data_IF_529861260006
#
_entry.id   IF_529861260006
#
_cell.length_a   1.000
_cell.length_b   1.000
_cell.length_c   1.000
_cell.angle_alpha   90.00
_cell.angle_beta   90.00
_cell.angle_gamma   90.00
#
_symmetry.space_group_name_H-M   'P 1'
#
loop_
_entity.id
_entity.type
_entity.pdbx_description
1 polymer ?
#
# COMPACT_ATOMS: atom_id res chain seq x y z
N UNK A 1 -22.08 16.96 -0.39
CA UNK A 1 -20.29 17.27 0.28
C UNK A 1 -19.74 15.60 0.53
N UNK A 2 -19.07 15.41 -0.51
CA UNK A 2 -18.37 14.03 -0.04
C UNK A 2 -17.47 14.36 0.54
N UNK A 3 -17.47 13.42 1.62
CA UNK A 3 -16.08 13.38 2.48
C UNK A 3 -14.93 12.48 1.62
N UNK A 4 -13.74 13.57 1.04
CA UNK A 4 -12.69 12.65 0.44
C UNK A 4 -11.79 11.95 1.02
N UNK A 5 -11.99 11.88 2.38
CA UNK A 5 -11.78 10.62 3.52
C UNK A 5 -12.00 9.43 4.11
N UNK A 6 -13.69 9.81 3.79
CA UNK A 6 -14.30 8.71 4.25
C UNK A 6 -13.93 7.28 3.57
N UNK A 7 -13.87 6.16 4.78
CA UNK A 7 -13.63 4.88 3.68
C UNK A 7 -14.53 4.45 2.76
N UNK A 8 -13.45 4.45 1.50
CA UNK A 8 -14.11 4.39 0.16
C UNK A 8 -14.80 2.81 0.14
N UNK A 9 -15.85 2.70 -0.94
CA UNK A 9 -16.38 0.87 -1.33
C UNK A 9 -14.98 0.79 -1.87
N UNK A 10 -14.12 0.98 -2.71
CA UNK A 10 -12.71 0.10 -2.91
C UNK A 10 -11.97 -0.08 -1.82
N UNK A 11 -11.65 0.70 -0.78
CA UNK A 11 -11.10 0.15 0.45
C UNK A 11 -11.66 -0.97 0.80
N UNK A 12 -12.97 -1.28 1.38
CA UNK A 12 -13.89 -1.86 1.78
C UNK A 12 -13.41 -3.06 0.92
N UNK A 13 -13.15 -3.09 -0.55
CA UNK A 13 -12.91 -4.45 -1.30
C UNK A 13 -11.29 -4.73 -1.22
N UNK A 14 -11.00 -3.81 -0.99
CA UNK A 14 -9.12 -4.42 -1.12
C UNK A 14 -9.23 -5.30 0.22
N UNK A 15 -9.57 -4.57 1.22
CA UNK A 15 -9.56 -5.29 2.83
C UNK A 15 -10.34 -6.84 2.84
N UNK A 16 -11.35 -7.34 2.05
CA UNK A 16 -12.07 -8.39 1.24
C UNK A 16 -10.76 -9.31 0.49
N UNK A 17 -9.95 -8.62 -0.38
CA UNK A 17 -8.98 -9.20 -1.16
C UNK A 17 -7.98 -9.57 0.08
N UNK A 18 -7.32 -8.63 0.91
CA UNK A 18 -6.60 -9.08 1.72
C UNK A 18 -7.07 -9.65 2.61
N UNK A 19 -8.28 -9.99 3.18
CA UNK A 19 -8.75 -10.73 4.13
C UNK A 19 -8.56 -12.31 3.75
N UNK A 20 -9.18 -13.11 2.20
CA UNK A 20 -8.76 -13.72 1.44
C UNK A 20 -7.41 -14.68 1.45
N UNK A 21 -6.54 -13.75 1.41
CA UNK A 21 -5.08 -14.14 1.44
C UNK A 21 -5.13 -15.22 2.80
N UNK A 22 -5.13 -14.06 4.06
CA UNK A 22 -5.48 -14.39 5.39
C UNK A 22 -5.96 -15.71 5.94
N UNK A 23 -7.39 -15.86 4.99
CA UNK A 23 -8.16 -17.03 5.47
C UNK A 23 -7.62 -18.09 4.73
N UNK A 24 -6.94 -18.06 3.85
CA UNK A 24 -6.44 -19.44 3.31
C UNK A 24 -5.21 -20.38 4.52
N UNK A 25 -5.02 -19.29 5.72
CA UNK A 25 -4.17 -20.11 6.68
C UNK A 25 -4.89 -20.10 7.79
N UNK A 26 -6.09 -20.78 7.57
CA UNK A 26 -7.23 -20.87 9.09
C UNK A 26 -7.02 -19.97 10.36
N UNK A 27 -6.65 -18.87 10.24
CA UNK A 27 -6.37 -17.63 11.38
C UNK A 27 -7.15 -16.74 11.37
N UNK A 28 -8.14 -16.63 12.04
CA UNK A 28 -9.39 -15.26 12.40
C UNK A 28 -8.55 -13.71 11.98
N UNK A 29 -9.05 -13.28 10.97
CA UNK A 29 -8.48 -11.97 10.85
C UNK A 29 -9.30 -11.02 11.31
N UNK A 30 -8.17 -9.55 12.01
CA UNK A 30 -9.09 -8.97 12.71
C UNK A 30 -9.05 -7.17 11.64
N UNK A 31 -10.06 -6.54 11.63
CA UNK A 31 -9.95 -5.22 10.45
C UNK A 31 -10.16 -4.19 11.73
N UNK A 32 -9.54 -3.13 11.26
CA UNK A 32 -10.04 -2.03 12.37
C UNK A 32 -9.93 -0.87 11.57
N UNK A 33 -10.59 0.21 11.94
CA UNK A 33 -10.33 1.64 11.50
C UNK A 33 -9.16 2.47 11.74
N UNK A 34 -8.59 2.90 10.86
CA UNK A 34 -7.10 3.87 10.64
C UNK A 34 -7.15 4.37 12.25
N UNK A 35 -8.22 5.31 13.05
CA UNK A 35 -8.16 5.98 14.18
C UNK A 35 -8.45 4.55 15.48
N UNK A 36 -8.54 3.82 15.13
CA UNK A 36 -9.05 2.55 15.98
C UNK A 36 -8.17 1.91 17.07
N UNK A 37 -6.99 1.55 15.87
CA UNK A 37 -5.76 0.51 16.10
C UNK A 37 -5.24 0.59 17.49
N UNK A 38 -4.97 0.42 18.89
CA UNK A 38 -3.76 0.83 19.60
C UNK A 38 -2.74 0.07 19.76
N UNK A 39 -2.72 -0.55 19.07
CA UNK A 39 -1.50 -2.35 19.84
C UNK A 39 -0.80 -2.26 19.05
N UNK A 40 0.21 -2.73 19.52
CA UNK A 40 2.23 -2.58 18.47
C UNK A 40 2.16 -3.44 17.97
N UNK A 41 2.52 -3.02 16.73
CA UNK A 41 3.18 -3.97 15.70
C UNK A 41 4.15 -4.69 15.96
N UNK A 42 4.02 -6.11 15.29
CA UNK A 42 5.08 -7.56 15.01
C UNK A 42 4.28 -8.26 15.65
N UNK A 43 3.55 -8.10 16.71
CA UNK A 43 2.93 -9.69 17.08
C UNK A 43 2.34 -10.61 16.29
N UNK A 44 1.60 -10.09 15.17
CA UNK A 44 0.69 -10.59 14.17
C UNK A 44 1.34 -10.11 12.91
N UNK A 45 0.87 -10.99 11.73
CA UNK A 45 0.93 -10.29 10.44
C UNK A 45 -0.10 -9.28 10.36
N UNK A 46 0.18 -7.78 9.70
CA UNK A 46 -0.54 -6.56 10.13
C UNK A 46 -0.39 -6.31 8.53
N UNK A 47 -1.72 -5.50 8.01
CA UNK A 47 -1.62 -5.09 6.60
C UNK A 47 -2.66 -3.94 6.70
N UNK A 48 -1.57 -2.89 6.70
CA UNK A 48 -2.15 -1.10 7.02
C UNK A 48 -2.41 -0.92 5.23
N UNK A 49 -3.88 -0.74 5.02
CA UNK A 49 -4.20 -0.11 3.90
C UNK A 49 -4.73 1.01 3.62
N UNK A 50 -4.59 1.91 3.10
CA UNK A 50 -5.16 3.44 2.75
C UNK A 50 -3.65 4.45 2.45
N UNK A 51 -3.93 5.83 1.84
CA UNK A 51 -2.92 6.51 1.53
C UNK A 51 -2.58 7.53 2.40
N UNK A 52 -1.41 7.28 2.66
CA UNK A 52 -0.78 8.45 4.15
C UNK A 52 -1.47 10.07 4.27
N UNK A 53 -2.91 10.76 3.66
CA UNK A 53 -3.32 11.68 3.50
C UNK A 53 -4.55 11.17 4.41
N UNK A 54 -5.02 9.85 4.23
CA UNK A 54 -6.62 9.26 4.54
C UNK A 54 -6.25 8.55 5.72
N UNK A 55 -5.01 7.80 6.53
CA UNK A 55 -4.46 6.98 7.38
C UNK A 55 -3.41 7.82 7.99
N UNK A 56 -3.73 8.29 8.96
CA UNK A 56 -2.60 8.27 9.91
C UNK A 56 -1.49 7.34 9.90
N UNK A 57 -1.86 5.50 10.21
CA UNK A 57 -1.13 4.64 10.51
C UNK A 57 -0.25 4.41 9.36
N UNK A 58 -0.54 4.49 8.06
CA UNK A 58 0.18 4.48 7.08
C UNK A 58 0.90 5.44 6.95
N UNK A 59 0.71 7.00 7.18
CA UNK A 59 1.40 8.37 6.90
C UNK A 59 2.50 7.66 8.02
N UNK A 60 2.38 7.56 9.23
CA UNK A 60 3.59 6.87 10.43
C UNK A 60 4.45 5.93 9.98
N UNK A 61 3.74 4.76 9.16
CA UNK A 61 4.26 3.25 8.82
C UNK A 61 5.52 3.82 7.51
N UNK A 62 4.49 4.35 7.03
CA UNK A 62 6.17 5.27 5.99
C UNK A 62 7.17 5.26 6.21
N UNK A 63 6.85 7.16 7.17
CA UNK A 63 8.01 7.76 8.02
C UNK A 63 8.61 6.94 8.90
N UNK A 64 8.78 5.97 9.23
CA UNK A 64 9.07 4.81 10.40
C UNK A 64 9.78 3.56 9.85
N UNK A 65 9.48 3.48 8.74
CA UNK A 65 9.84 2.21 7.97
C UNK A 65 10.40 2.45 6.46
N UNK A 66 10.17 3.76 5.51
CA UNK A 66 10.43 3.44 4.23
C UNK A 66 10.95 5.18 4.41
N UNK A 67 11.98 5.81 5.00
CA UNK A 67 12.89 6.87 4.69
C UNK A 67 13.15 7.19 3.61
N UNK A 68 13.50 5.85 2.68
CA UNK A 68 13.96 6.68 1.18
C UNK A 68 12.27 6.76 0.42
N UNK A 69 11.22 6.65 0.49
CA UNK A 69 9.95 6.85 0.35
C UNK A 69 8.77 7.67 0.20
N UNK A 70 8.33 8.32 -0.02
CA UNK A 70 7.28 9.55 0.22
C UNK A 70 6.00 9.61 -0.67
N UNK A 71 5.36 10.75 -0.20
CA UNK A 71 4.37 11.38 -1.16
C UNK A 71 4.65 12.90 -1.01
N UNK A 72 4.38 12.95 -2.26
CA UNK A 72 4.67 15.06 -2.15
C UNK A 72 2.77 15.40 -1.63
N UNK A 73 2.83 16.51 -0.48
CA UNK A 73 1.94 16.99 -0.53
C UNK A 73 0.89 17.03 -1.06
N UNK A 74 -0.53 16.46 -0.25
CA UNK A 74 -1.78 16.49 -0.80
C UNK A 74 -2.21 18.39 -0.60
N UNK A 75 -2.61 18.78 -2.28
CA UNK A 75 -3.27 20.33 -2.34
C UNK A 75 -4.65 19.74 -2.40
N UNK A 76 -5.36 21.07 -1.48
CA UNK A 76 -6.85 20.80 -2.21
C UNK A 76 -7.16 21.45 -3.41
N UNK A 77 -6.13 22.66 -4.10
CA UNK A 77 -6.07 23.38 -5.16
C UNK A 77 -6.11 22.45 -6.54
N UNK A 78 -5.01 21.48 -6.11
CA UNK A 78 -4.54 20.32 -6.96
C UNK A 78 -4.62 19.06 -6.39
N UNK A 79 -6.18 18.06 -6.22
CA UNK A 79 -5.79 16.80 -5.52
C UNK A 79 -5.08 15.87 -6.23
N UNK A 80 -4.46 16.11 -7.61
CA UNK A 80 -3.50 15.08 -7.98
C UNK A 80 -2.42 15.16 -7.61
N UNK A 81 -1.89 16.14 -6.71
CA UNK A 81 -0.62 16.50 -5.90
C UNK A 81 -0.06 15.86 -5.20
N UNK A 82 -0.42 14.35 -5.58
CA UNK A 82 0.02 13.17 -4.36
C UNK A 82 1.04 12.26 -4.89
N UNK A 83 1.80 13.15 -5.60
CA UNK A 83 2.67 11.82 -6.34
C UNK A 83 3.52 10.82 -5.17
N UNK A 84 4.21 9.93 -5.78
CA UNK A 84 5.41 9.01 -5.12
C UNK A 84 6.48 9.36 -5.53
N UNK A 85 7.28 9.64 -4.11
CA UNK A 85 8.95 9.98 -4.38
C UNK A 85 9.75 8.73 -4.16
N UNK A 86 10.84 9.02 -4.62
CA UNK A 86 11.80 7.62 -4.20
C UNK A 86 13.13 7.99 -4.72
N UNK A 87 13.81 8.43 -4.29
CA UNK A 87 15.49 8.15 -4.90
C UNK A 87 15.58 9.21 -6.18
N UNK A 88 14.73 9.98 -6.50
CA UNK A 88 14.61 11.48 -7.33
C UNK A 88 14.10 10.57 -8.60
N UNK A 89 13.20 9.43 -8.32
CA UNK A 89 12.40 9.12 -9.38
C UNK A 89 10.73 9.73 -8.57
N UNK A 90 10.20 10.38 -9.29
CA UNK A 90 8.91 10.74 -8.86
C UNK A 90 7.32 10.11 -10.13
N UNK A 91 6.81 9.77 -9.31
CA UNK A 91 5.38 8.82 -10.28
C UNK A 91 4.28 9.68 -9.55
N UNK A 92 4.19 10.55 -10.73
CA UNK A 92 2.99 11.48 -11.10
C UNK A 92 1.66 11.25 -11.32
N UNK A 93 0.52 11.33 -10.51
CA UNK A 93 -0.93 10.67 -10.97
C UNK A 93 -1.17 11.59 -12.05
N UNK A 94 -1.76 10.60 -12.78
CA UNK A 94 -2.62 11.26 -14.02
C UNK A 94 -4.02 10.82 -14.20
N UNK A 95 -4.86 11.27 -13.62
CA UNK A 95 -6.13 10.70 -13.03
C UNK A 95 -6.71 9.95 -14.57
N UNK A 96 -7.60 8.90 -13.51
CA UNK A 96 -8.12 7.97 -14.94
C UNK A 96 -7.00 7.40 -16.46
N UNK A 97 -5.80 7.78 -16.09
CA UNK A 97 -4.76 7.56 -16.90
C UNK A 97 -3.54 6.99 -16.75
N UNK A 98 -3.19 7.27 -15.30
CA UNK A 98 -1.60 6.25 -14.77
C UNK A 98 -2.29 6.92 -13.11
N UNK A 99 -1.73 5.88 -12.28
CA UNK A 99 -2.09 6.14 -10.99
C UNK A 99 -1.16 5.03 -10.94
N UNK A 100 -0.72 5.59 -9.37
CA UNK A 100 0.13 4.40 -8.84
C UNK A 100 0.01 4.32 -7.00
N UNK A 101 0.84 3.06 -6.97
CA UNK A 101 0.40 2.69 -5.17
C UNK A 101 1.76 2.10 -4.73
N UNK A 102 1.81 2.28 -3.38
CA UNK A 102 3.85 1.42 -2.76
C UNK A 102 3.13 0.16 -2.42
N UNK A 103 3.43 -0.65 -2.98
CA UNK A 103 3.28 -1.95 -2.02
C UNK A 103 4.24 -2.70 -1.18
N UNK A 104 4.65 -2.40 0.26
CA UNK A 104 5.80 -2.84 1.11
C UNK A 104 5.43 -3.79 1.95
N UNK A 105 6.74 -4.62 2.16
CA UNK A 105 6.98 -5.68 3.26
C UNK A 105 7.82 -5.26 4.05
N UNK A 106 7.78 -5.01 5.69
CA UNK A 106 8.56 -4.59 6.24
C UNK A 106 8.56 -5.36 7.57
N UNK A 107 9.32 -5.16 8.91
CA UNK A 107 9.65 -6.01 9.68
C UNK A 107 9.95 -5.52 10.60
N UNK A 108 8.74 -4.83 11.49
CA UNK A 108 8.76 -3.84 13.16
C UNK A 108 10.11 -4.10 13.41
N UNK A 109 10.68 -5.14 13.67
CA UNK A 109 11.86 -5.81 14.44
C UNK A 109 12.49 -7.26 14.75
N UNK A 110 14.20 -7.00 14.55
CA UNK A 110 13.67 -8.62 14.57
C UNK A 110 13.04 -9.31 15.03
N UNK A 111 13.04 -10.64 14.35
CA UNK A 111 12.15 -11.42 14.54
C UNK A 111 10.13 -11.09 14.69
N UNK A 112 10.06 -10.08 14.44
CA UNK A 112 8.41 -9.76 14.35
C UNK A 112 7.80 -10.10 13.01
N UNK A 113 6.58 -10.72 13.25
CA UNK A 113 5.43 -10.91 12.25
C UNK A 113 5.48 -9.56 11.35
N UNK A 114 5.85 -9.91 9.72
CA UNK A 114 5.73 -9.32 8.70
C UNK A 114 4.08 -8.15 8.55
N UNK A 115 4.67 -6.48 8.69
CA UNK A 115 3.70 -5.58 8.40
C UNK A 115 3.63 -5.39 6.46
N UNK A 116 2.80 -5.61 6.00
CA UNK A 116 2.45 -5.25 4.73
C UNK A 116 1.98 -3.68 4.38
N UNK A 117 1.99 -3.42 3.63
CA UNK A 117 2.18 -1.73 3.73
C UNK A 117 1.22 -1.73 1.86
N UNK A 118 -0.06 -0.83 2.00
CA UNK A 118 -0.28 -0.34 0.92
C UNK A 118 -1.10 0.72 0.80
N UNK A 119 0.03 1.70 0.30
CA UNK A 119 -0.03 2.98 0.59
C UNK A 119 -0.48 3.65 -1.65
N UNK A 120 -1.85 3.86 -1.63
CA UNK A 120 -2.18 3.72 -2.80
C UNK A 120 -2.67 5.26 -3.11
N UNK A 121 -2.44 6.04 -4.07
CA UNK A 121 -2.93 7.45 -4.47
C UNK A 121 -4.84 7.51 -4.40
N UNK A 122 -5.03 6.64 -4.58
CA UNK A 122 -6.46 6.25 -4.60
C UNK A 122 -7.22 5.15 -4.55
N UNK A 123 -8.30 4.89 -3.55
CA UNK A 123 -9.05 3.34 -3.16
C UNK A 123 -9.17 2.53 -4.19
N UNK A 124 -9.01 3.02 -5.38
CA UNK A 124 -8.87 1.84 -6.76
C UNK A 124 -7.05 1.58 -6.79
N UNK A 125 -6.22 1.95 -6.75
CA UNK A 125 -5.07 1.84 -6.51
C UNK A 125 -4.68 0.93 -5.53
N UNK A 126 -5.69 1.11 -3.75
CA UNK A 126 -5.41 0.19 -3.06
C UNK A 126 -5.96 -0.88 -3.45
N UNK A 127 -6.87 -1.45 -3.94
CA UNK A 127 -7.26 -2.23 -4.44
C UNK A 127 -6.90 -2.90 -5.54
N UNK A 128 -6.26 -2.56 -6.66
CA UNK A 128 -5.53 -3.23 -7.51
C UNK A 128 -3.62 -3.69 -6.45
N UNK A 129 -3.04 -2.80 -5.62
CA UNK A 129 -2.05 -3.93 -5.25
C UNK A 129 -2.65 -4.72 -3.69
N UNK A 130 -3.83 -4.91 -3.77
CA UNK A 130 -4.49 -5.95 -2.67
C UNK A 130 -4.75 -7.18 -3.58
N UNK A 131 -5.01 -6.39 -4.87
CA UNK A 131 -5.33 -7.81 -6.09
C UNK A 131 -4.00 -8.48 -6.48
N UNK A 132 -3.11 -7.30 -6.92
CA UNK A 132 -1.72 -8.07 -7.09
C UNK A 132 -1.21 -8.86 -6.33
N UNK A 133 -1.11 -8.74 -5.22
CA UNK A 133 -0.44 -9.75 -3.92
C UNK A 133 -0.89 -10.66 -3.43
N UNK A 134 -2.22 -10.80 -3.67
CA UNK A 134 -3.10 -11.96 -3.97
C UNK A 134 -2.53 -13.28 -4.76
N UNK A 135 -2.65 -12.31 -6.18
CA UNK A 135 -2.81 -12.99 -7.20
C UNK A 135 -1.29 -13.57 -7.43
N UNK A 136 -0.20 -12.85 -6.64
CA UNK A 136 1.28 -12.96 -6.92
C UNK A 136 1.77 -13.60 -5.30
N UNK A 137 1.35 -13.72 -4.64
CA UNK A 137 1.88 -14.22 -3.79
C UNK A 137 3.12 -14.90 -3.28
N UNK A 138 2.64 -16.15 -3.86
CA UNK A 138 3.99 -17.24 -4.37
C UNK A 138 5.16 -16.85 -4.91
N UNK A 139 4.79 -15.93 -5.96
CA UNK A 139 6.06 -15.01 -6.56
C UNK A 139 7.00 -14.51 -6.34
N UNK A 140 6.02 -13.37 -5.44
CA UNK A 140 6.57 -12.50 -4.27
C UNK A 140 7.61 -13.08 -3.25
N UNK A 141 7.26 -14.71 -2.77
CA UNK A 141 7.71 -14.88 -1.86
C UNK A 141 9.37 -15.67 -2.49
N UNK A 142 8.86 -16.04 -3.50
CA UNK A 142 10.00 -17.02 -4.56
C UNK A 142 11.08 -15.50 -4.68
N UNK A 143 10.60 -14.51 -5.30
CA UNK A 143 11.56 -13.56 -5.10
C UNK A 143 12.21 -12.30 -4.17
N UNK A 144 11.92 -12.49 -3.01
CA UNK A 144 12.26 -11.76 -2.08
C UNK A 144 11.83 -12.56 -0.65
N UNK A 145 11.66 -14.12 -0.66
CA UNK A 145 12.32 -14.85 -0.07
C UNK A 145 10.68 -14.64 1.14
N UNK A 146 10.91 -15.10 2.53
CA UNK A 146 9.32 -15.36 3.53
C UNK A 146 10.00 -14.41 4.41
N UNK A 147 11.43 -13.68 4.96
CA UNK A 147 11.92 -13.33 6.17
C UNK A 147 12.62 -11.88 5.48
N UNK A 148 12.73 -10.98 3.92
CA UNK A 148 13.23 -10.30 3.62
C UNK A 148 12.12 -9.21 3.30
N UNK A 149 12.39 -7.71 3.69
CA UNK A 149 12.27 -6.85 3.29
C UNK A 149 11.33 -6.29 1.53
N UNK A 150 10.94 -6.04 0.71
CA UNK A 150 10.45 -5.39 -0.18
C UNK A 150 9.84 -4.03 0.12
N UNK A 151 9.67 -2.98 -1.10
CA UNK A 151 9.21 -1.93 -1.43
C UNK A 151 8.68 -1.81 -2.99
N UNK A 152 7.91 -2.21 -3.22
CA UNK A 152 7.61 -1.59 -5.30
C UNK A 152 6.54 -0.84 -4.98
N UNK A 153 6.43 -0.22 -6.37
CA UNK A 153 5.82 0.78 -6.74
C UNK A 153 4.79 0.31 -8.20
N UNK A 154 3.44 0.24 -7.97
CA UNK A 154 3.21 -0.41 -8.69
C UNK A 154 1.93 0.33 -9.38
N UNK A 155 1.60 0.41 -10.60
CA UNK A 155 1.52 1.71 -11.60
C UNK A 155 0.36 0.36 -12.53
N UNK A 156 -1.00 1.58 -12.20
CA UNK A 156 -1.96 1.34 -13.00
C UNK A 156 -2.92 2.11 -13.98
N UNK A 157 -2.66 1.18 -15.54
CA UNK A 157 -3.42 1.74 -16.48
C UNK A 157 -4.69 2.07 -17.03
N UNK A 158 -5.02 3.20 -17.41
CA UNK A 158 -6.49 3.87 -17.63
C UNK A 158 -7.37 2.92 -16.37
N UNK A 159 -7.14 3.44 -15.13
CA UNK A 159 -8.13 2.60 -14.20
C UNK A 159 -9.90 2.93 -14.10
N UNK A 160 -9.60 4.36 -15.11
CA UNK A 160 -11.45 4.39 -15.60
C UNK A 160 -11.68 3.84 -16.45
N UNK A 161 -11.00 2.84 -17.09
CA UNK A 161 -11.57 1.80 -17.98
C UNK A 161 -11.68 0.40 -17.54
N UNK A 162 -10.34 -0.14 -16.79
CA UNK A 162 -9.90 -1.18 -16.56
C UNK A 162 -10.25 -1.38 -14.39
N UNK A 163 -10.23 -0.14 -13.85
CA UNK A 163 -10.48 -0.22 -12.53
C UNK A 163 -9.27 -1.04 -12.37
N UNK A 164 -8.85 -2.00 -11.36
CA UNK A 164 -8.21 -2.63 -10.15
C UNK A 164 -7.43 -3.40 -11.06
N UNK A 165 -7.40 -3.85 -11.96
CA UNK A 165 -7.23 -5.48 -13.31
C UNK A 165 -5.78 -4.84 -13.66
N UNK A 166 -5.82 -3.50 -14.35
CA UNK A 166 -4.60 -3.15 -15.19
C UNK A 166 -3.43 -2.63 -14.39
N UNK A 167 -2.85 -3.29 -13.74
CA UNK A 167 -1.86 -3.47 -12.72
C UNK A 167 -0.92 -4.47 -12.78
N UNK A 168 0.55 -3.23 -12.94
CA UNK A 168 2.04 -3.73 -13.17
C UNK A 168 2.87 -3.29 -12.26
N UNK A 169 3.78 -4.27 -12.33
CA UNK A 169 5.14 -3.21 -11.65
C UNK A 169 5.73 -2.53 -12.22
N UNK A 170 5.93 -1.08 -11.73
CA UNK A 170 6.41 0.12 -12.37
C UNK A 170 8.29 0.09 -12.14
N UNK A 171 8.61 -0.14 -10.69
CA UNK A 171 10.03 0.02 -10.03
C UNK A 171 10.14 -0.59 -9.07
N UNK A 172 11.10 -1.65 -8.84
CA UNK A 172 11.39 -1.72 -7.55
C UNK A 172 12.64 -0.91 -6.97
N UNK A 173 11.72 -0.38 -5.68
CA UNK A 173 12.25 0.65 -5.05
C UNK A 173 13.10 0.21 -3.56
N UNK A 174 13.18 -1.32 -3.33
CA UNK A 174 13.60 -1.92 -2.41
C UNK A 174 14.80 -1.03 -1.64
N UNK A 175 16.39 -1.32 -2.35
CA UNK A 175 17.12 -0.46 -1.75
C UNK A 175 16.95 0.91 -1.09
N UNK A 176 16.40 1.67 -2.27
CA UNK A 176 16.04 3.11 -2.15
C UNK A 176 15.07 3.49 -1.11
N UNK A 177 14.10 2.67 -0.47
CA UNK A 177 13.27 2.93 0.14
C UNK A 177 13.49 2.69 1.64
N UNK A 178 14.76 1.48 1.90
CA UNK A 178 14.94 1.21 3.23
C UNK A 178 16.56 2.19 3.40
N UNK A 179 17.20 3.16 2.87
CA UNK A 179 17.82 3.91 2.35
C UNK A 179 17.67 5.23 3.32
N UNK A 180 18.67 4.94 4.61
CA UNK A 180 18.38 5.87 5.34
C UNK A 180 19.51 7.41 5.35
#
# INVERSE_FOLDING_TARGET
MNNPFGVQRSDVRALVEVASIANDGGTGFQIFQSDQFREGTGGRVEFCIGGPFANNRTAGHIATYLPGAGFTPYRRDQPDSIAIVAGGSEFVREPGLREFVIMARVFPSPGARPLFLIAGQTGVTNLAAAHYLRCRFEELRRAYGADRRFCLVLRLDRPDVYGHESVHLASDITATAFAS
#
